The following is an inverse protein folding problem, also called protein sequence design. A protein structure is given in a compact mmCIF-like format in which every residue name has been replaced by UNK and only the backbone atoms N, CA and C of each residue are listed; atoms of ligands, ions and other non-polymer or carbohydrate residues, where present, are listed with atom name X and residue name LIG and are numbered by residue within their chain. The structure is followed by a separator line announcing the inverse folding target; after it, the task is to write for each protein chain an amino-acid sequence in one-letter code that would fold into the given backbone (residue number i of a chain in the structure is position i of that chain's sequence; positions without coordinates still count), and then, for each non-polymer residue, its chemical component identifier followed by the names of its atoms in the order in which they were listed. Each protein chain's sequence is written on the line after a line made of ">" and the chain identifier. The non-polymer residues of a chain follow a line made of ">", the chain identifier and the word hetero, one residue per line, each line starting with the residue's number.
data_IF_682078173677
#
_entry.id   IF_682078173677
#
_cell.length_a   1.000
_cell.length_b   1.000
_cell.length_c   1.000
_cell.angle_alpha   90.00
_cell.angle_beta   90.00
_cell.angle_gamma   90.00
#
_symmetry.space_group_name_H-M   'P 1'
#
loop_
_entity.id
_entity.type
_entity.pdbx_description
1 polymer ?
#
# COMPACT_ATOMS: atom_id res chain seq x y z
N UNK A 1 3.55 1.81 -2.41
CA UNK A 1 4.01 0.39 -2.33
C UNK A 1 5.48 0.22 -2.23
N UNK A 2 5.55 -0.60 -0.98
CA UNK A 2 6.75 -0.84 -0.14
C UNK A 2 7.75 -1.62 -0.93
N UNK A 3 7.65 -2.99 -1.89
CA UNK A 3 8.87 -3.72 -2.36
C UNK A 3 8.43 -2.70 -3.72
N UNK A 4 8.07 -1.75 -4.11
CA UNK A 4 8.53 -1.34 -5.48
C UNK A 4 7.66 -1.92 -6.99
N UNK A 5 6.17 -1.84 -6.86
CA UNK A 5 5.52 -2.91 -7.58
C UNK A 5 5.23 -2.15 -9.19
N UNK A 6 5.73 -1.60 -9.66
CA UNK A 6 5.94 -0.43 -10.34
C UNK A 6 6.10 -1.02 -11.61
N UNK A 7 6.00 -2.01 -12.24
CA UNK A 7 6.09 -2.44 -13.49
C UNK A 7 4.75 -3.39 -13.31
N UNK A 8 4.03 -3.72 -12.26
CA UNK A 8 2.69 -4.61 -12.32
C UNK A 8 1.73 -3.50 -12.61
N UNK A 9 2.10 -2.25 -11.92
CA UNK A 9 1.15 -1.32 -11.93
C UNK A 9 0.80 -0.36 -13.57
N UNK A 10 2.05 -0.19 -13.30
CA UNK A 10 2.16 0.43 -15.01
C UNK A 10 1.56 -0.51 -15.87
N UNK A 11 2.07 -1.82 -15.85
CA UNK A 11 1.02 -2.77 -16.78
C UNK A 11 -0.46 -2.70 -16.69
N UNK A 12 -1.03 -2.70 -15.65
CA UNK A 12 -2.54 -2.85 -15.01
C UNK A 12 -2.90 -1.51 -15.71
N UNK A 13 -2.03 -0.52 -14.60
CA UNK A 13 -3.25 0.99 -14.88
C UNK A 13 -2.91 1.51 -16.53
N UNK A 14 -1.87 1.29 -17.04
CA UNK A 14 -1.84 1.35 -18.34
C UNK A 14 -3.31 0.77 -19.43
N UNK A 15 -3.51 -0.56 -19.12
CA UNK A 15 -4.61 -1.38 -20.03
C UNK A 15 -6.29 -0.24 -19.85
N UNK A 16 -5.93 0.08 -18.15
CA UNK A 16 -7.24 0.57 -17.52
C UNK A 16 -7.06 1.98 -18.70
N UNK A 17 -6.02 2.53 -18.17
CA UNK A 17 -6.26 3.62 -19.44
C UNK A 17 -5.99 3.89 -20.72
N UNK A 18 -5.70 3.14 -21.57
CA UNK A 18 -6.44 2.63 -23.08
C UNK A 18 -7.62 2.50 -23.03
N UNK A 19 -7.90 1.21 -22.54
CA UNK A 19 -9.48 1.29 -22.81
C UNK A 19 -10.25 2.29 -22.37
N UNK A 20 -10.23 2.87 -21.22
CA UNK A 20 -11.15 4.69 -20.58
C UNK A 20 -10.61 6.03 -22.46
N UNK A 21 -9.80 6.07 -22.99
CA UNK A 21 -8.99 6.84 -23.74
C UNK A 21 -9.80 6.60 -25.09
N UNK A 22 -10.11 5.05 -25.18
CA UNK A 22 -10.80 4.17 -26.63
C UNK A 22 -11.92 4.97 -26.63
N UNK A 23 -12.74 4.66 -25.33
CA UNK A 23 -14.03 4.66 -25.33
C UNK A 23 -14.43 6.48 -25.19
N UNK A 24 -13.17 7.17 -24.53
CA UNK A 24 -13.59 8.76 -24.61
C UNK A 24 -13.74 9.45 -26.68
N UNK A 25 -12.53 8.06 -27.08
CA UNK A 25 -12.27 9.04 -28.51
C UNK A 25 -13.68 8.49 -29.48
N UNK A 26 -13.98 6.94 -28.92
CA UNK A 26 -15.60 6.72 -29.99
C UNK A 26 -16.76 6.71 -29.34
N UNK A 27 -16.64 7.95 -28.47
CA UNK A 27 -18.04 8.85 -27.98
C UNK A 27 -18.35 9.90 -28.23
N UNK A 28 -16.77 10.69 -29.16
CA UNK A 28 -16.37 11.98 -29.20
C UNK A 28 -16.43 12.82 -28.14
N UNK A 29 -16.30 12.49 -26.87
CA UNK A 29 -16.29 13.30 -25.90
C UNK A 29 -14.35 12.87 -25.28
N UNK A 30 -13.91 14.23 -24.99
CA UNK A 30 -12.47 13.80 -24.25
C UNK A 30 -11.99 14.69 -22.99
N UNK A 31 -13.20 15.18 -22.51
CA UNK A 31 -13.51 16.17 -22.02
C UNK A 31 -12.65 15.41 -20.56
N UNK A 32 -12.72 16.01 -18.97
CA UNK A 32 -12.72 15.61 -17.90
C UNK A 32 -13.29 14.16 -16.91
N UNK A 33 -14.64 14.67 -17.58
CA UNK A 33 -15.27 13.52 -17.22
C UNK A 33 -15.75 12.51 -18.24
N UNK A 34 -14.95 12.64 -19.20
CA UNK A 34 -15.12 10.77 -19.91
C UNK A 34 -13.77 10.11 -19.29
N UNK A 35 -12.62 10.89 -18.86
CA UNK A 35 -11.21 10.37 -18.45
C UNK A 35 -11.80 9.82 -17.04
N UNK A 36 -12.45 10.62 -15.99
CA UNK A 36 -12.61 10.58 -14.69
C UNK A 36 -13.05 8.91 -14.24
N UNK A 37 -13.00 8.06 -14.89
CA UNK A 37 -13.13 6.80 -14.81
C UNK A 37 -11.70 5.84 -14.67
N UNK A 38 -10.95 6.21 -15.37
CA UNK A 38 -9.43 5.76 -14.80
C UNK A 38 -8.81 6.17 -13.63
N UNK A 39 -9.26 7.48 -13.48
CA UNK A 39 -8.85 8.00 -11.97
C UNK A 39 -9.36 6.96 -10.51
N UNK A 40 -10.98 7.18 -11.17
CA UNK A 40 -11.94 5.95 -9.87
C UNK A 40 -11.32 4.92 -10.22
N UNK A 41 -10.86 4.01 -10.95
CA UNK A 41 -10.31 3.24 -11.17
C UNK A 41 -9.17 2.44 -10.69
N UNK A 42 -7.55 3.21 -10.60
CA UNK A 42 -6.44 2.97 -9.95
C UNK A 42 -6.20 3.82 -8.42
N UNK A 43 -7.27 4.93 -7.96
CA UNK A 43 -7.64 5.15 -6.41
C UNK A 43 -8.23 3.76 -5.67
N UNK A 44 -9.61 3.44 -6.28
CA UNK A 44 -10.22 2.87 -5.82
C UNK A 44 -9.35 1.47 -5.82
N UNK A 45 -8.39 1.24 -6.18
CA UNK A 45 -7.48 -0.05 -5.86
C UNK A 45 -6.31 -0.29 -5.34
N UNK A 46 -5.44 1.15 -5.17
CA UNK A 46 -4.13 1.13 -4.79
C UNK A 46 -3.83 2.42 -3.69
N UNK A 47 -4.93 3.36 -3.65
CA UNK A 47 -4.77 4.50 -3.06
C UNK A 47 -4.08 4.16 -1.67
N UNK A 48 -4.79 3.69 -0.89
CA UNK A 48 -5.13 3.01 0.89
C UNK A 48 -3.24 2.52 0.68
N UNK A 49 -3.09 1.48 -0.56
CA UNK A 49 -1.89 0.89 -0.43
C UNK A 49 -0.56 2.10 -0.43
N UNK A 50 -0.82 2.88 -1.16
CA UNK A 50 0.38 3.70 -1.84
C UNK A 50 0.67 4.15 -0.52
N UNK A 51 -0.59 5.16 0.35
CA UNK A 51 -0.95 5.96 1.39
C UNK A 51 0.48 5.28 2.72
N UNK A 52 -0.22 3.62 2.95
CA UNK A 52 0.17 3.03 3.77
C UNK A 52 1.91 2.53 3.57
N UNK A 53 2.31 2.66 2.51
CA UNK A 53 3.53 1.96 2.44
C UNK A 53 4.24 3.73 2.34
N UNK A 54 3.70 4.49 1.97
CA UNK A 54 4.79 6.06 2.29
C UNK A 54 4.86 5.99 3.84
N UNK A 55 3.74 5.91 4.92
CA UNK A 55 4.06 6.16 6.30
C UNK A 55 5.12 5.20 6.49
N UNK A 56 5.12 3.79 6.56
CA UNK A 56 6.32 2.78 6.58
C UNK A 56 7.66 3.63 6.12
N UNK A 57 7.70 3.91 4.85
CA UNK A 57 9.02 4.12 3.96
C UNK A 57 9.00 5.54 5.11
N UNK A 58 8.81 6.64 5.44
CA UNK A 58 8.37 7.65 5.85
C UNK A 58 9.20 7.41 7.30
N UNK A 59 9.27 6.77 8.11
CA UNK A 59 9.42 6.63 9.44
C UNK A 59 11.11 5.54 8.86
N UNK A 60 11.03 4.49 8.22
CA UNK A 60 12.09 3.87 7.97
C UNK A 60 13.45 4.55 7.49
N UNK A 61 13.29 5.47 6.76
CA UNK A 61 14.30 6.59 6.04
C UNK A 61 14.28 7.61 7.33
N UNK A 62 13.84 7.58 8.88
CA UNK A 62 14.78 8.23 10.19
C UNK A 62 15.19 7.33 10.91
N UNK A 63 15.17 5.96 10.54
CA UNK A 63 16.12 5.09 11.69
C UNK A 63 17.41 5.25 12.13
N UNK A 64 17.95 5.06 12.78
CA UNK A 64 19.44 4.65 13.04
C UNK A 64 19.53 3.05 12.33
N UNK A 65 20.77 2.70 12.35
CA UNK A 65 20.96 1.22 12.07
C UNK A 65 20.53 0.43 13.41
N UNK A 66 20.54 0.95 14.57
CA UNK A 66 20.21 -0.37 15.87
C UNK A 66 18.65 -0.09 15.79
N UNK A 67 17.75 1.24 15.48
CA UNK A 67 16.72 1.27 15.13
C UNK A 67 16.03 0.23 13.93
N UNK A 68 16.82 0.12 12.87
CA UNK A 68 16.39 -0.84 11.70
C UNK A 68 16.71 -1.78 12.60
N UNK A 69 17.81 -2.51 12.81
CA UNK A 69 17.66 -4.11 13.59
C UNK A 69 16.64 -4.48 14.21
N UNK A 70 16.04 -3.63 14.63
CA UNK A 70 14.93 -3.73 15.56
C UNK A 70 13.51 -3.85 15.24
N UNK A 71 13.78 -3.18 13.90
CA UNK A 71 12.26 -3.52 13.07
C UNK A 71 12.63 -4.81 12.33
N UNK A 72 14.32 -5.13 11.88
CA UNK A 72 14.16 -6.71 11.39
C UNK A 72 13.82 -7.85 12.24
N UNK A 73 14.09 -7.92 13.55
CA UNK A 73 13.55 -8.71 14.32
C UNK A 73 11.88 -9.05 14.17
N UNK A 74 11.48 -7.72 14.39
CA UNK A 74 9.61 -8.01 13.68
C UNK A 74 9.31 -8.51 12.56
N UNK A 75 9.96 -8.00 11.39
CA UNK A 75 9.75 -8.79 10.25
C UNK A 75 10.52 -10.31 10.25
N UNK A 76 11.07 -10.32 10.74
CA UNK A 76 11.81 -12.09 11.26
C UNK A 76 10.59 -12.88 12.06
N UNK A 77 10.02 -12.24 12.60
CA UNK A 77 8.67 -12.97 13.83
C UNK A 77 7.79 -13.33 12.92
N UNK A 78 7.68 -12.74 11.57
CA UNK A 78 6.08 -12.99 10.96
C UNK A 78 5.85 -14.50 10.07
N UNK A 79 4.86 -14.87 10.37
CA UNK A 79 4.49 -15.67 9.37
C UNK A 79 4.94 -15.23 7.60
N UNK A 80 4.83 -16.51 7.01
CA UNK A 80 4.93 -16.38 5.63
C UNK A 80 3.16 -15.48 4.78
N UNK A 81 2.51 -15.66 5.56
CA UNK A 81 1.14 -15.12 4.99
C UNK A 81 1.16 -13.63 5.44
N UNK A 82 2.04 -13.01 6.72
CA UNK A 82 1.80 -11.88 7.41
C UNK A 82 2.91 -11.18 6.80
N UNK A 83 3.75 -12.05 6.62
CA UNK A 83 4.51 -11.34 5.67
C UNK A 83 4.08 -10.53 4.04
N UNK A 84 3.67 -11.67 3.57
CA UNK A 84 3.07 -11.08 2.42
C UNK A 84 2.18 -10.33 1.96
N UNK A 85 1.16 -10.10 3.46
CA UNK A 85 0.45 -9.27 3.38
C UNK A 85 0.88 -7.52 3.87
N UNK A 86 1.95 -7.84 4.77
CA UNK A 86 3.57 -6.71 4.98
C UNK A 86 3.81 -5.95 3.57
N UNK A 87 4.49 -6.70 3.05
CA UNK A 87 5.18 -6.33 1.85
C UNK A 87 4.08 -6.01 0.46
N UNK A 88 2.87 -5.89 0.57
CA UNK A 88 1.77 -5.40 -0.05
C UNK A 88 1.47 -4.20 0.76
N UNK A 89 2.14 -3.45 1.62
CA UNK A 89 1.36 -2.79 2.40
C UNK A 89 -0.47 -2.96 2.79
N UNK A 90 -0.97 -4.13 3.03
CA UNK A 90 -2.33 -4.44 3.29
C UNK A 90 -3.03 -4.44 4.46
N UNK A 91 -2.28 -3.03 5.05
CA UNK A 91 -2.44 -2.97 6.77
C UNK A 91 -4.34 -2.96 7.03
N UNK A 92 -4.66 -3.52 6.32
CA UNK A 92 -6.34 -3.30 6.43
C UNK A 92 -6.73 -4.14 8.34
N UNK A 93 -7.92 -3.35 9.27
CA UNK A 93 -8.09 -3.80 10.10
C UNK A 93 -7.71 -4.80 10.91
N UNK A 94 -8.39 -6.15 9.77
CA UNK A 94 -8.19 -7.40 10.22
C UNK A 94 -6.92 -8.21 10.01
N UNK A 95 -6.32 -7.75 9.00
CA UNK A 95 -4.57 -7.98 9.17
C UNK A 95 -3.77 -7.49 10.40
N UNK A 96 -3.96 -6.13 10.84
CA UNK A 96 -3.89 -5.85 11.75
C UNK A 96 -4.42 -6.38 13.18
N UNK A 97 -5.30 -6.55 13.49
CA UNK A 97 -5.82 -7.59 14.31
C UNK A 97 -4.77 -9.10 14.76
N UNK A 98 -5.29 -9.87 13.14
CA UNK A 98 -4.32 -10.94 12.89
C UNK A 98 -2.77 -11.07 13.58
N UNK A 99 -2.13 -9.79 13.28
CA UNK A 99 -0.84 -9.49 13.37
C UNK A 99 -0.22 -9.13 15.07
N UNK A 100 -1.08 -8.16 15.74
CA UNK A 100 -1.15 -7.92 17.15
C UNK A 100 -1.28 -9.51 18.06
N UNK A 101 -2.53 -10.37 17.36
CA UNK A 101 -2.26 -11.78 18.32
C UNK A 101 -1.29 -12.43 17.98
N UNK A 102 -0.68 -12.38 16.65
CA UNK A 102 0.16 -13.51 16.70
C UNK A 102 1.36 -13.04 17.46
N UNK A 103 1.45 -11.45 17.46
CA UNK A 103 3.06 -11.01 17.84
C UNK A 103 2.85 -9.84 19.10
N UNK A 104 2.40 -10.18 19.81
CA UNK A 104 2.03 -9.61 21.34
C UNK A 104 3.30 -8.40 21.71
N UNK A 105 4.53 -8.57 21.27
CA UNK A 105 5.29 -7.60 21.49
C UNK A 105 5.03 -6.44 20.52
N UNK A 106 5.04 -6.87 19.01
CA UNK A 106 4.52 -5.91 18.54
C UNK A 106 3.39 -5.12 18.51
N UNK A 107 2.17 -5.33 19.01
CA UNK A 107 1.22 -4.52 19.29
C UNK A 107 1.57 -3.59 20.32
N UNK A 108 2.82 -3.89 21.19
CA UNK A 108 3.53 -2.95 22.00
C UNK A 108 4.63 -1.92 21.71
N UNK A 109 4.86 -2.07 20.54
CA UNK A 109 5.73 -1.15 19.59
C UNK A 109 4.95 -0.64 18.80
N UNK A 110 5.41 1.11 18.82
CA UNK A 110 4.74 2.08 17.84
C UNK A 110 4.49 1.50 16.49
N UNK A 111 4.82 0.47 15.98
CA UNK A 111 4.57 0.68 14.60
C UNK A 111 3.07 0.31 14.08
N UNK A 112 2.14 -0.02 15.04
CA UNK A 112 0.79 0.13 14.67
C UNK A 112 0.20 1.38 15.06
N UNK A 113 0.74 2.58 15.85
CA UNK A 113 0.45 3.81 15.76
C UNK A 113 0.87 4.44 14.80
N UNK A 114 1.41 4.05 13.53
CA UNK A 114 2.07 4.95 12.54
C UNK A 114 1.56 4.48 11.71
N UNK A 115 1.20 3.11 11.29
CA UNK A 115 0.21 3.07 10.18
C UNK A 115 -1.43 3.51 9.96
N UNK A 116 -2.07 3.33 11.25
CA UNK A 116 -3.47 3.59 11.59
C UNK A 116 -3.52 5.40 11.31
N UNK A 117 -2.71 6.34 11.22
CA UNK A 117 -3.09 7.34 11.27
C UNK A 117 -3.89 8.20 12.07
N UNK A 118 -3.48 9.34 12.42
CA UNK A 118 -4.21 9.90 13.83
C UNK A 118 -5.20 10.60 12.65
N UNK A 119 -6.39 10.32 13.19
CA UNK A 119 -7.93 10.93 13.19
C UNK A 119 -7.92 12.46 13.18
#
# INVERSE_FOLDING_TARGET
>A
PLVLEGIRYAIKFGRVAGKVSSDAIKSGKTDESALEPYEKNWRKEIESKIKSAGKVQDRWIGLSDEEWDEELDIIKELTAEEFIDFIKADFGLSNMIKLATHHPKLAVRQFFNLVKGKN
#
